data_IF_635518079327
#
_entry.id   IF_635518079327
#
_cell.length_a   1.000
_cell.length_b   1.000
_cell.length_c   1.000
_cell.angle_alpha   90.00
_cell.angle_beta   90.00
_cell.angle_gamma   90.00
#
_symmetry.space_group_name_H-M   'P 1'
#
loop_
_entity.id
_entity.type
_entity.pdbx_description
1 polymer ?
#
# COMPACT_ATOMS: atom_id res chain seq x y z
N UNK A 1 30.90 -113.86 -0.43
CA UNK A 1 31.36 -113.61 -2.21
C UNK A 1 30.16 -113.69 -2.65
N UNK A 2 30.17 -112.57 -3.86
CA UNK A 2 28.93 -112.49 -5.11
C UNK A 2 28.86 -110.83 -4.67
N UNK A 3 29.50 -110.27 -5.68
CA UNK A 3 28.83 -108.76 -6.60
C UNK A 3 27.67 -108.10 -7.03
N UNK A 4 27.22 -107.59 -6.49
CA UNK A 4 26.42 -106.82 -8.04
C UNK A 4 26.55 -105.31 -7.73
N UNK A 5 27.38 -104.57 -9.08
CA UNK A 5 27.09 -103.17 -9.09
C UNK A 5 25.78 -102.75 -10.11
N UNK A 6 25.11 -101.85 -10.04
CA UNK A 6 25.06 -100.71 -11.29
C UNK A 6 24.17 -99.86 -10.56
N UNK A 7 24.85 -98.21 -11.10
CA UNK A 7 25.00 -97.60 -12.26
C UNK A 7 25.24 -95.90 -12.08
N UNK A 8 25.45 -95.79 -12.82
CA UNK A 8 25.41 -94.16 -13.00
C UNK A 8 23.76 -93.76 -13.92
N UNK A 9 23.38 -92.47 -13.69
CA UNK A 9 23.17 -91.12 -13.97
C UNK A 9 23.58 -90.06 -13.83
N UNK A 10 24.22 -89.10 -14.51
CA UNK A 10 24.55 -87.75 -14.76
C UNK A 10 23.87 -87.00 -15.26
N UNK A 11 23.20 -86.23 -14.69
CA UNK A 11 22.27 -84.86 -15.68
C UNK A 11 22.98 -83.70 -15.58
N UNK A 12 22.70 -82.91 -16.99
CA UNK A 12 23.28 -81.45 -16.85
C UNK A 12 23.20 -80.33 -16.95
N UNK A 13 24.00 -79.46 -16.48
CA UNK A 13 24.89 -78.20 -15.93
C UNK A 13 23.65 -77.14 -16.76
N UNK A 14 23.05 -76.09 -16.08
CA UNK A 14 22.51 -75.42 -16.11
C UNK A 14 23.53 -73.91 -15.67
N UNK A 15 24.12 -73.29 -16.53
CA UNK A 15 24.85 -72.39 -15.97
C UNK A 15 24.07 -71.07 -16.25
N UNK A 16 23.48 -70.32 -15.18
CA UNK A 16 22.64 -69.07 -15.66
C UNK A 16 23.19 -67.55 -15.98
N UNK A 17 23.41 -67.43 -17.01
CA UNK A 17 24.47 -65.71 -17.14
C UNK A 17 22.90 -65.33 -17.29
N UNK A 18 22.68 -63.88 -16.49
CA UNK A 18 22.60 -62.99 -16.52
C UNK A 18 22.02 -62.06 -15.22
N UNK A 19 23.44 -61.55 -14.72
CA UNK A 19 23.11 -60.66 -13.83
C UNK A 19 25.14 -59.85 -13.71
N UNK A 20 24.66 -59.32 -14.90
CA UNK A 20 26.25 -58.09 -15.08
C UNK A 20 25.76 -56.85 -15.97
N UNK A 21 24.42 -56.23 -15.44
CA UNK A 21 24.32 -54.91 -16.50
C UNK A 21 23.23 -54.28 -15.36
N UNK A 22 23.43 -54.07 -14.35
CA UNK A 22 22.46 -53.04 -13.42
C UNK A 22 23.20 -51.61 -12.78
N UNK A 23 24.30 -51.43 -12.81
CA UNK A 23 25.02 -50.88 -11.98
C UNK A 23 25.29 -49.26 -12.45
N UNK A 24 25.72 -49.17 -13.84
CA UNK A 24 26.17 -48.10 -14.85
C UNK A 24 25.51 -46.69 -15.22
N UNK A 25 24.25 -46.88 -15.00
CA UNK A 25 22.99 -45.65 -15.48
C UNK A 25 22.75 -44.95 -14.06
N UNK A 26 23.14 -45.02 -12.93
CA UNK A 26 22.63 -44.25 -11.73
C UNK A 26 23.43 -43.61 -11.47
N UNK A 27 24.78 -43.22 -11.94
CA UNK A 27 25.66 -41.84 -11.48
C UNK A 27 25.19 -40.55 -12.32
N UNK A 28 24.80 -40.45 -13.63
CA UNK A 28 25.05 -39.13 -14.31
C UNK A 28 23.29 -39.00 -14.07
N UNK A 29 22.34 -39.59 -13.37
CA UNK A 29 21.16 -39.34 -12.61
C UNK A 29 20.74 -38.44 -11.50
N UNK A 30 22.38 -37.90 -10.74
CA UNK A 30 22.65 -37.24 -9.66
C UNK A 30 22.94 -36.22 -10.05
N UNK A 31 23.53 -35.68 -10.75
CA UNK A 31 24.53 -34.69 -10.98
C UNK A 31 23.38 -33.67 -11.99
N UNK A 32 22.52 -33.87 -12.29
CA UNK A 32 21.89 -32.86 -13.19
C UNK A 32 20.83 -32.42 -13.06
N UNK A 33 20.09 -32.36 -11.34
CA UNK A 33 19.65 -31.65 -10.86
C UNK A 33 19.77 -30.65 -9.51
N UNK A 34 21.23 -30.40 -9.74
CA UNK A 34 21.14 -29.27 -8.85
C UNK A 34 22.02 -27.77 -9.66
N UNK A 35 20.84 -27.89 -10.71
CA UNK A 35 21.25 -26.11 -11.34
C UNK A 35 19.96 -25.98 -11.11
N UNK A 36 19.87 -25.67 -9.72
CA UNK A 36 18.90 -24.43 -9.19
C UNK A 36 19.20 -23.35 -9.65
N UNK A 37 18.29 -22.90 -10.16
CA UNK A 37 18.83 -21.39 -11.35
C UNK A 37 18.03 -20.47 -10.46
N UNK A 38 19.02 -20.13 -9.57
CA UNK A 38 19.10 -18.81 -8.35
C UNK A 38 18.89 -17.98 -9.68
N UNK A 39 17.50 -17.65 -10.27
CA UNK A 39 17.33 -16.46 -10.46
C UNK A 39 17.72 -15.44 -9.80
N UNK A 40 18.41 -14.14 -10.16
CA UNK A 40 18.99 -13.22 -9.08
C UNK A 40 17.43 -12.01 -9.13
N UNK A 41 16.25 -12.50 -8.51
CA UNK A 41 15.61 -11.99 -7.97
C UNK A 41 15.98 -10.65 -7.91
N UNK A 42 15.89 -9.81 -8.52
CA UNK A 42 16.50 -8.07 -8.97
C UNK A 42 15.83 -7.94 -7.47
N UNK A 43 16.05 -7.58 -6.34
CA UNK A 43 15.81 -6.78 -5.00
C UNK A 43 16.53 -5.92 -4.60
N UNK A 44 16.14 -4.82 -4.50
CA UNK A 44 16.58 -3.80 -3.69
C UNK A 44 16.81 -3.37 -2.32
N UNK A 45 17.44 -2.59 -1.95
CA UNK A 45 17.41 -2.71 -0.38
C UNK A 45 16.91 -1.06 0.07
N UNK A 46 15.95 -0.85 1.12
CA UNK A 46 15.54 0.51 1.30
C UNK A 46 15.82 0.23 2.33
N UNK A 47 16.50 1.77 2.90
CA UNK A 47 16.97 1.99 4.23
C UNK A 47 16.09 3.41 4.61
N UNK A 48 15.72 3.31 5.66
CA UNK A 48 15.07 4.67 6.13
C UNK A 48 15.25 4.83 7.51
N UNK A 49 15.89 6.29 7.05
CA UNK A 49 16.61 6.84 8.19
C UNK A 49 15.36 7.37 8.99
N UNK A 50 15.22 7.06 10.45
CA UNK A 50 14.38 7.86 11.52
C UNK A 50 14.59 9.09 11.93
N UNK A 51 14.82 10.35 12.08
CA UNK A 51 14.80 11.14 12.97
C UNK A 51 13.43 10.99 13.72
N UNK A 52 13.57 11.33 15.51
CA UNK A 52 12.81 11.56 16.24
C UNK A 52 12.56 10.29 17.34
N UNK A 53 11.96 10.22 17.92
CA UNK A 53 11.82 8.63 18.65
C UNK A 53 11.31 7.53 18.36
N UNK A 54 11.73 6.42 18.00
CA UNK A 54 11.13 5.79 17.34
C UNK A 54 11.14 4.06 18.02
N UNK A 55 11.00 4.62 19.55
CA UNK A 55 10.91 3.22 20.73
C UNK A 55 10.05 2.60 20.42
N UNK A 56 8.58 3.10 20.20
CA UNK A 56 7.42 2.62 20.25
C UNK A 56 6.97 2.06 19.05
N UNK A 57 7.78 1.92 17.78
CA UNK A 57 7.57 1.56 16.72
C UNK A 57 7.26 -0.34 16.81
N UNK A 58 5.83 -0.53 16.60
CA UNK A 58 5.43 -1.72 16.34
C UNK A 58 5.24 -2.81 15.59
N UNK A 59 5.23 -1.42 14.44
CA UNK A 59 5.22 -2.11 12.61
C UNK A 59 5.89 -0.66 11.96
N UNK A 60 6.37 -1.47 10.94
CA UNK A 60 6.51 -0.83 9.72
C UNK A 60 6.83 -1.51 8.66
N UNK A 61 6.23 -1.32 7.78
CA UNK A 61 5.95 -2.15 6.63
C UNK A 61 6.20 -1.31 5.35
N UNK A 62 6.29 -1.87 3.80
CA UNK A 62 6.16 -1.04 2.88
C UNK A 62 5.04 -1.79 1.97
N UNK A 63 4.47 -1.34 0.89
CA UNK A 63 2.92 -1.80 0.55
C UNK A 63 2.78 -0.76 -0.93
N UNK A 64 3.51 -1.95 -1.86
CA UNK A 64 3.03 -1.69 -3.07
C UNK A 64 1.39 -2.20 -3.42
N UNK A 65 0.88 -0.80 -3.42
CA UNK A 65 -0.29 -0.66 -3.34
C UNK A 65 -1.36 -0.53 -5.09
N UNK A 66 -0.85 -0.13 -5.80
CA UNK A 66 -1.23 -0.16 -7.66
C UNK A 66 -0.14 -0.39 -8.48
N UNK A 67 -0.95 -1.06 -9.48
CA UNK A 67 0.01 -1.35 -10.45
C UNK A 67 0.28 -0.28 -11.30
N UNK A 68 0.55 -0.51 -12.42
CA UNK A 68 1.36 0.15 -13.46
C UNK A 68 0.19 1.48 -14.05
N UNK A 69 -1.72 0.73 -14.09
CA UNK A 69 -2.46 0.89 -14.36
C UNK A 69 -3.37 1.62 -13.30
N UNK A 70 -2.72 1.53 -11.99
CA UNK A 70 -3.42 2.24 -10.97
C UNK A 70 -4.90 1.15 -10.21
N UNK A 71 -4.61 -0.06 -10.98
CA UNK A 71 -5.61 -0.85 -9.97
C UNK A 71 -4.68 -1.32 -8.67
N UNK A 72 -5.58 -1.77 -7.72
CA UNK A 72 -4.92 -2.62 -6.52
C UNK A 72 -4.48 -3.78 -6.85
N UNK A 73 -2.92 -3.53 -6.46
CA UNK A 73 -2.25 -5.13 -6.77
C UNK A 73 -3.01 -6.15 -6.19
N UNK A 74 -2.63 -7.49 -7.16
CA UNK A 74 -3.03 -8.66 -6.26
C UNK A 74 -2.25 -8.85 -5.67
N UNK A 75 -2.29 -9.64 -4.29
CA UNK A 75 -1.40 -10.38 -3.58
C UNK A 75 -1.17 -12.08 -4.01
N UNK A 76 -0.03 -12.71 -4.01
CA UNK A 76 -0.68 -14.03 -4.84
C UNK A 76 -1.22 -14.46 -5.63
N UNK A 77 -1.64 -13.49 -7.22
CA UNK A 77 -2.40 -13.86 -7.65
C UNK A 77 -3.69 -14.07 -7.79
N UNK A 78 -3.62 -13.51 -6.40
CA UNK A 78 -5.64 -13.76 -5.92
C UNK A 78 -6.30 -12.31 -6.37
N UNK A 79 -7.62 -11.77 -6.89
CA UNK A 79 -8.26 -10.61 -7.24
C UNK A 79 -8.56 -9.45 -6.11
N UNK A 80 -7.38 -8.60 -6.66
CA UNK A 80 -7.66 -7.50 -5.46
C UNK A 80 -7.53 -7.40 -4.25
N UNK A 81 -6.31 -6.89 -3.24
CA UNK A 81 -6.02 -6.50 -1.78
C UNK A 81 -6.97 -4.97 -1.49
N UNK A 82 -8.36 -4.35 -1.65
CA UNK A 82 -8.81 -3.56 -0.94
C UNK A 82 -8.94 -4.40 0.23
N UNK A 83 -7.67 -3.74 1.50
CA UNK A 83 -8.31 -4.54 2.58
C UNK A 83 -9.63 -4.33 3.56
N UNK A 84 -10.68 -4.73 3.10
CA UNK A 84 -12.47 -4.47 3.62
C UNK A 84 -12.37 -4.75 4.82
N UNK A 85 -11.38 -5.26 5.49
CA UNK A 85 -11.54 -5.07 7.13
C UNK A 85 -10.01 -4.68 8.04
N UNK A 86 -9.48 -3.65 7.08
CA UNK A 86 -8.17 -3.00 7.45
C UNK A 86 -8.06 -3.26 8.92
N UNK A 87 -6.94 -3.80 9.22
CA UNK A 87 -6.93 -3.43 10.85
C UNK A 87 -6.05 -2.09 11.08
N UNK A 88 -5.93 -1.28 11.85
CA UNK A 88 -5.81 0.10 12.30
C UNK A 88 -3.92 -0.21 13.00
N UNK A 89 -4.21 -0.98 13.99
CA UNK A 89 -2.97 -1.30 14.55
C UNK A 89 -2.16 -2.70 14.17
N UNK A 90 -2.75 -3.30 12.89
CA UNK A 90 -1.95 -4.48 12.40
C UNK A 90 -2.27 -4.25 10.36
N UNK A 91 -1.93 -3.31 9.77
CA UNK A 91 -1.78 -3.15 8.74
C UNK A 91 -1.01 -3.74 7.86
N UNK A 92 -1.67 -3.90 6.69
CA UNK A 92 -1.38 -5.26 5.52
C UNK A 92 0.35 -4.75 5.67
N UNK A 93 1.35 -5.08 5.14
CA UNK A 93 2.08 -4.66 4.41
C UNK A 93 3.01 -5.84 3.04
N UNK A 94 3.61 -5.32 1.93
CA UNK A 94 4.13 -6.51 1.11
C UNK A 94 5.57 -6.92 1.86
N UNK A 95 6.34 -5.62 2.42
CA UNK A 95 7.10 -6.34 3.18
C UNK A 95 7.52 -5.71 4.45
N UNK A 96 8.22 -6.11 5.39
CA UNK A 96 8.42 -5.18 6.83
C UNK A 96 9.93 -5.21 7.11
N UNK A 97 10.05 -3.64 7.50
CA UNK A 97 11.49 -3.70 7.83
C UNK A 97 11.63 -3.90 9.58
N UNK A 98 13.24 -4.68 9.01
CA UNK A 98 13.85 -4.96 10.40
C UNK A 98 14.58 -3.38 10.82
N UNK A 99 14.55 -3.18 12.14
CA UNK A 99 15.62 -2.37 12.66
C UNK A 99 16.83 -2.70 12.84
N UNK A 100 18.01 -2.07 12.34
CA UNK A 100 19.30 -2.40 12.46
C UNK A 100 19.95 -1.44 13.39
N UNK A 101 19.90 -0.67 13.78
CA UNK A 101 20.10 0.23 14.45
C UNK A 101 19.08 1.39 15.00
N UNK A 102 19.08 2.15 16.39
CA UNK A 102 18.50 3.44 16.64
C UNK A 102 18.68 4.30 15.38
N UNK A 103 17.17 4.44 15.03
CA UNK A 103 16.77 5.44 13.75
C UNK A 103 16.96 4.51 12.58
N UNK A 104 17.66 3.72 12.47
CA UNK A 104 17.45 2.49 11.26
C UNK A 104 16.83 1.68 10.85
N UNK A 105 16.47 1.42 9.88
CA UNK A 105 15.08 0.55 9.40
C UNK A 105 15.77 0.12 7.70
N UNK A 106 15.38 -1.12 8.14
CA UNK A 106 16.03 -2.18 6.35
C UNK A 106 14.91 -2.86 5.76
N UNK A 107 14.77 -2.71 4.86
CA UNK A 107 13.93 -3.29 4.18
C UNK A 107 14.66 -4.03 2.85
N UNK A 108 15.01 -5.38 3.30
CA UNK A 108 15.78 -6.13 2.78
C UNK A 108 15.34 -6.84 1.51
N UNK A 109 15.72 -7.15 0.41
CA UNK A 109 15.11 -7.90 -0.35
C UNK A 109 13.80 -7.37 -1.37
N UNK A 110 13.59 -6.11 -1.09
CA UNK A 110 12.28 -5.40 -1.27
C UNK A 110 12.42 -5.58 -3.04
N UNK A 111 11.49 -6.12 -3.80
CA UNK A 111 11.54 -6.27 -5.60
C UNK A 111 11.53 -5.00 -5.50
N UNK A 112 11.79 -4.60 -7.39
CA UNK A 112 11.72 -2.96 -7.79
C UNK A 112 10.09 -2.64 -7.97
N UNK A 113 9.78 -1.47 -7.49
CA UNK A 113 8.85 -0.88 -7.73
C UNK A 113 8.26 0.67 -6.80
N UNK A 114 7.23 0.63 -6.86
CA UNK A 114 6.77 2.20 -5.73
C UNK A 114 6.19 1.51 -4.68
N UNK A 115 6.47 2.08 -3.87
CA UNK A 115 6.23 1.78 -2.56
C UNK A 115 5.51 2.85 -1.33
N UNK A 116 4.25 2.67 -0.94
CA UNK A 116 4.06 3.49 0.15
C UNK A 116 4.29 2.94 1.68
N UNK A 117 4.77 3.62 2.46
CA UNK A 117 5.28 3.31 3.66
C UNK A 117 4.25 3.11 4.67
N UNK A 118 4.09 2.76 5.34
CA UNK A 118 3.03 1.99 6.85
C UNK A 118 4.21 2.34 8.04
N UNK A 119 4.13 3.24 8.64
CA UNK A 119 4.33 3.11 10.42
C UNK A 119 3.38 2.75 11.39
N UNK A 120 3.37 2.40 12.47
CA UNK A 120 2.66 1.95 13.61
C UNK A 120 3.70 2.07 14.70
N UNK A 121 3.02 3.27 15.91
CA UNK A 121 3.42 3.68 17.03
C UNK A 121 2.29 3.44 18.06
N UNK A 122 2.96 1.68 18.70
CA UNK A 122 1.63 1.04 19.40
C UNK A 122 1.15 1.95 20.57
N UNK A 123 2.27 2.35 21.92
CA UNK A 123 1.59 3.00 22.69
C UNK A 123 0.88 4.79 22.41
N UNK A 124 1.27 4.84 21.35
CA UNK A 124 0.51 6.44 20.98
C UNK A 124 -0.43 6.12 20.49
N UNK A 125 -1.29 5.26 20.14
CA UNK A 125 -2.50 4.67 18.73
C UNK A 125 -2.15 5.83 17.69
N UNK A 126 -0.73 5.80 16.80
CA UNK A 126 -0.42 6.41 15.65
C UNK A 126 0.19 5.51 14.63
N UNK A 127 -1.07 5.67 13.69
CA UNK A 127 -0.25 5.36 11.99
C UNK A 127 -0.26 6.34 11.39
N UNK A 128 1.23 6.31 10.76
CA UNK A 128 1.35 7.17 9.72
C UNK A 128 0.86 6.29 8.14
N UNK A 129 0.97 7.23 7.16
CA UNK A 129 0.86 5.94 6.38
C UNK A 129 0.77 6.83 4.78
N UNK A 130 1.62 6.78 3.92
CA UNK A 130 2.56 7.21 2.68
C UNK A 130 0.92 6.92 1.76
N UNK A 131 0.75 7.87 0.72
CA UNK A 131 -0.19 7.61 -0.69
C UNK A 131 0.45 8.11 -2.12
N UNK A 132 0.06 7.51 -2.91
CA UNK A 132 -0.05 8.25 -4.03
C UNK A 132 -1.55 8.51 -4.81
N UNK A 133 -1.69 9.66 -5.16
CA UNK A 133 -2.93 9.66 -6.20
C UNK A 133 -2.90 8.84 -7.40
N UNK A 134 -3.38 7.82 -7.30
CA UNK A 134 -3.82 6.71 -7.98
C UNK A 134 -4.93 6.80 -9.12
N UNK A 135 -4.86 6.97 -10.37
CA UNK A 135 -5.76 7.59 -11.31
C UNK A 135 -7.29 6.66 -10.95
N UNK A 136 -7.88 6.98 -11.57
CA UNK A 136 -9.40 6.40 -11.39
C UNK A 136 -10.27 6.02 -12.53
N UNK A 137 -9.54 6.79 -13.68
CA UNK A 137 -10.24 6.38 -14.87
C UNK A 137 -8.88 5.45 -15.75
N UNK A 138 -8.82 4.79 -16.30
CA UNK A 138 -7.94 4.59 -17.12
C UNK A 138 -6.80 5.15 -18.14
N UNK A 139 -6.07 4.96 -18.18
CA UNK A 139 -4.95 5.94 -18.87
C UNK A 139 -5.29 7.54 -18.25
N UNK A 140 -4.87 7.70 -16.88
CA UNK A 140 -5.38 8.76 -16.39
C UNK A 140 -3.35 8.49 -15.83
N UNK A 141 -2.60 9.61 -15.83
CA UNK A 141 -1.35 9.49 -14.58
C UNK A 141 -1.62 9.05 -13.05
N UNK A 142 -0.57 8.92 -12.42
CA UNK A 142 -0.72 8.89 -11.08
C UNK A 142 -0.53 10.44 -11.24
N UNK A 143 -0.82 11.30 -9.84
CA UNK A 143 -0.12 12.21 -8.88
C UNK A 143 0.37 11.95 -7.95
N UNK A 144 1.45 12.55 -8.01
CA UNK A 144 2.83 12.53 -7.06
C UNK A 144 1.85 13.18 -5.47
N UNK A 145 2.31 11.99 -4.01
CA UNK A 145 1.62 12.82 -2.99
C UNK A 145 1.56 14.09 -2.74
N UNK A 146 2.75 15.05 -2.99
CA UNK A 146 2.30 16.17 -2.89
C UNK A 146 2.14 16.89 -4.03
N UNK A 147 1.36 16.33 -4.38
CA UNK A 147 0.87 17.40 -5.98
C UNK A 147 -0.54 18.92 -5.26
N UNK A 148 -0.35 19.83 -5.59
CA UNK A 148 -0.86 21.07 -5.59
C UNK A 148 -2.07 21.29 -6.64
N UNK A 149 -3.03 22.04 -6.15
CA UNK A 149 -3.98 22.22 -7.36
C UNK A 149 -3.35 24.13 -7.21
N UNK A 150 -2.69 24.04 -8.70
CA UNK A 150 -1.75 24.96 -9.23
C UNK A 150 -2.34 25.81 -10.24
N UNK A 151 -2.23 26.46 -10.55
CA UNK A 151 -1.86 27.43 -12.08
C UNK A 151 -0.72 28.14 -12.57
N UNK A 152 -0.69 27.90 -13.61
CA UNK A 152 0.14 28.78 -14.49
C UNK A 152 -0.09 30.34 -14.58
N UNK A 153 1.19 30.86 -14.02
CA UNK A 153 1.28 32.64 -14.02
C UNK A 153 1.97 32.89 -15.33
N UNK A 154 1.16 33.52 -16.43
CA UNK A 154 2.27 33.90 -17.63
C UNK A 154 2.26 35.52 -17.66
N UNK A 155 3.52 35.92 -18.02
CA UNK A 155 3.78 37.06 -18.43
C UNK A 155 4.09 37.04 -19.81
N UNK A 156 3.59 37.92 -20.35
CA UNK A 156 4.01 38.41 -22.08
C UNK A 156 3.59 37.02 -22.85
N UNK A 157 2.79 36.06 -22.23
CA UNK A 157 2.75 34.82 -23.07
C UNK A 157 3.67 33.67 -22.84
N UNK A 158 3.92 34.08 -21.79
CA UNK A 158 5.23 33.12 -21.46
C UNK A 158 4.90 32.67 -19.88
N UNK A 159 5.10 31.53 -19.60
CA UNK A 159 5.24 30.79 -18.15
C UNK A 159 5.95 31.26 -17.42
N UNK A 160 5.91 32.02 -16.27
CA UNK A 160 7.11 32.02 -15.40
C UNK A 160 7.08 31.08 -14.36
N UNK A 161 6.08 30.99 -13.59
CA UNK A 161 5.73 30.34 -12.65
C UNK A 161 4.75 29.83 -12.10
N UNK A 162 4.55 29.04 -11.22
CA UNK A 162 3.23 28.14 -10.66
C UNK A 162 2.50 28.52 -9.65
N UNK A 163 1.44 29.59 -8.86
CA UNK A 163 1.13 29.32 -8.20
C UNK A 163 0.23 29.10 -7.28
N UNK A 164 -0.93 28.67 -6.45
CA UNK A 164 -2.01 27.84 -5.53
C UNK A 164 -2.72 28.72 -6.55
N UNK A 165 -4.08 27.25 -7.16
CA UNK A 165 -5.40 27.73 -7.68
C UNK A 165 -6.52 28.21 -6.48
N UNK A 166 -6.42 28.30 -6.01
CA UNK A 166 -7.24 28.25 -4.72
C UNK A 166 -8.85 28.14 -4.82
N UNK A 167 -9.20 29.27 -6.29
CA UNK A 167 -10.73 28.76 -6.57
C UNK A 167 -11.12 27.05 -7.30
N UNK A 168 -10.13 26.78 -7.68
CA UNK A 168 -10.27 25.45 -8.21
C UNK A 168 -10.26 24.47 -6.97
N UNK A 169 -9.39 24.70 -6.26
CA UNK A 169 -9.21 23.97 -4.45
C UNK A 169 -10.29 24.03 -4.32
N UNK A 170 -11.14 25.45 -3.33
CA UNK A 170 -12.10 25.67 -2.65
C UNK A 170 -13.13 25.22 -3.44
N UNK A 171 -13.81 25.16 -4.39
CA UNK A 171 -14.68 24.60 -5.58
C UNK A 171 -14.66 23.32 -5.35
N UNK A 172 -13.81 22.15 -5.04
CA UNK A 172 -13.50 20.78 -5.04
C UNK A 172 -13.53 20.13 -3.55
N UNK A 173 -13.11 20.91 -2.55
CA UNK A 173 -13.10 20.85 -0.88
C UNK A 173 -14.73 20.92 -1.05
N UNK A 174 -15.34 22.22 -1.27
CA UNK A 174 -16.48 22.40 -0.86
C UNK A 174 -17.41 21.46 -1.46
N UNK A 175 -17.15 20.75 -2.85
CA UNK A 175 -18.03 19.50 -3.37
C UNK A 175 -17.92 18.03 -2.13
N UNK A 176 -16.50 18.17 -1.63
CA UNK A 176 -16.30 17.26 -0.96
C UNK A 176 -17.18 17.23 0.47
N UNK A 177 -17.48 18.27 0.74
CA UNK A 177 -18.13 17.96 2.39
C UNK A 177 -19.11 18.47 1.76
N UNK A 178 -20.12 18.76 0.78
CA UNK A 178 -21.42 18.76 0.41
C UNK A 178 -21.90 17.61 0.19
N UNK A 179 -20.81 16.37 -0.42
CA UNK A 179 -21.03 15.30 -0.80
C UNK A 179 -22.40 14.31 -0.32
N UNK A 180 -23.34 13.96 -0.81
CA UNK A 180 -24.52 13.15 -0.11
C UNK A 180 -23.63 11.96 -0.04
N UNK A 181 -23.18 11.21 0.96
CA UNK A 181 -22.49 10.09 1.69
C UNK A 181 -23.07 9.46 2.48
N UNK A 182 -23.77 8.03 2.37
CA UNK A 182 -24.41 7.32 3.49
C UNK A 182 -23.69 7.82 4.89
N UNK A 183 -22.45 8.16 4.76
CA UNK A 183 -21.56 8.81 5.86
C UNK A 183 -21.72 9.91 6.17
N UNK A 184 -22.09 10.11 7.72
CA UNK A 184 -22.61 11.52 8.19
C UNK A 184 -21.37 12.47 8.27
N UNK A 185 -20.12 11.81 8.00
CA UNK A 185 -19.07 12.91 7.56
C UNK A 185 -18.07 12.82 6.65
N UNK A 186 -17.26 13.50 5.88
CA UNK A 186 -16.59 13.46 4.39
C UNK A 186 -15.75 14.86 4.67
N UNK A 187 -14.33 14.41 4.70
CA UNK A 187 -13.48 15.36 5.32
C UNK A 187 -12.31 14.92 3.67
N UNK A 188 -12.27 16.08 3.14
CA UNK A 188 -10.72 16.14 2.72
C UNK A 188 -9.71 16.32 3.16
N UNK A 189 -8.75 15.79 2.95
CA UNK A 189 -7.45 15.53 3.54
C UNK A 189 -6.22 16.29 2.41
N UNK A 190 -6.42 15.82 0.93
CA UNK A 190 -5.13 16.21 0.45
C UNK A 190 -5.88 16.29 -0.91
N UNK A 191 -5.47 18.06 -1.94
CA UNK A 191 -5.83 17.77 -3.16
C UNK A 191 -4.84 18.68 -3.98
N UNK A 192 -4.89 17.68 -5.07
CA UNK A 192 -3.91 17.48 -6.10
C UNK A 192 -4.32 17.65 -7.62
N UNK A 193 -3.79 18.30 -8.62
CA UNK A 193 -4.24 19.05 -9.83
C UNK A 193 -3.00 18.46 -10.63
N UNK A 194 -3.12 17.86 -11.96
CA UNK A 194 -2.41 17.48 -13.01
C UNK A 194 -3.11 18.58 -14.28
N UNK A 195 -1.97 19.48 -14.63
CA UNK A 195 -1.88 20.64 -15.89
C UNK A 195 -1.46 20.04 -17.03
N UNK A 196 -2.00 20.89 -17.94
CA UNK A 196 -1.47 20.46 -19.38
C UNK A 196 -0.82 21.67 -19.99
N UNK A 197 0.50 21.57 -20.38
CA UNK A 197 1.48 22.27 -20.82
C UNK A 197 0.50 23.51 -21.76
N UNK A 198 0.84 25.00 -21.21
CA UNK A 198 -0.19 25.87 -21.23
C UNK A 198 -1.94 26.00 -20.91
N UNK A 199 -2.08 25.41 -20.02
CA UNK A 199 -3.86 25.07 -19.64
C UNK A 199 -3.34 26.16 -18.24
N UNK A 200 -4.16 27.54 -17.77
CA UNK A 200 -4.41 28.44 -16.54
C UNK A 200 -5.11 27.52 -15.52
N UNK A 201 -5.95 26.29 -16.03
CA UNK A 201 -6.51 25.60 -14.84
C UNK A 201 -6.28 24.10 -14.63
N UNK A 202 -5.92 23.33 -13.45
CA UNK A 202 -5.89 21.60 -14.21
C UNK A 202 -6.91 21.27 -14.47
N UNK A 203 -6.45 20.38 -15.46
CA UNK A 203 -7.86 19.71 -16.60
C UNK A 203 -8.14 18.26 -15.59
N UNK A 204 -7.39 17.85 -14.20
CA UNK A 204 -8.08 16.80 -13.36
C UNK A 204 -7.75 17.44 -11.97
N UNK A 205 -8.88 17.06 -10.92
CA UNK A 205 -7.77 17.06 -9.48
C UNK A 205 -8.41 15.85 -8.61
N UNK A 206 -7.32 15.51 -7.65
CA UNK A 206 -7.98 14.46 -7.21
C UNK A 206 -7.54 14.65 -5.58
N UNK A 207 -8.45 13.99 -5.28
CA UNK A 207 -8.39 14.49 -3.71
C UNK A 207 -8.41 12.82 -2.76
N UNK A 208 -7.61 12.94 -1.73
CA UNK A 208 -7.40 12.02 -0.62
C UNK A 208 -8.48 12.44 0.28
N UNK A 209 -9.42 11.19 0.35
CA UNK A 209 -10.97 11.95 1.05
C UNK A 209 -11.42 10.50 2.41
N UNK A 210 -11.77 11.30 3.01
CA UNK A 210 -11.79 10.54 4.59
C UNK A 210 -13.49 10.62 4.75
N UNK A 211 -13.84 9.25 4.49
CA UNK A 211 -15.52 8.94 4.78
C UNK A 211 -15.91 8.12 5.82
N UNK A 212 -16.81 8.75 7.08
CA UNK A 212 -16.54 8.38 8.25
C UNK A 212 -18.16 8.19 8.76
N UNK A 213 -18.15 7.31 9.30
CA UNK A 213 -19.63 6.85 9.58
C UNK A 213 -19.67 6.56 11.63
N UNK A 214 -19.89 7.30 12.50
CA UNK A 214 -20.00 7.34 13.54
C UNK A 214 -20.35 8.01 14.63
N UNK A 215 -22.24 7.92 13.79
CA UNK A 215 -23.23 7.96 14.43
C UNK A 215 -24.34 7.08 14.42
N UNK A 216 -25.16 7.01 15.70
CA UNK A 216 -25.80 6.38 15.78
C UNK A 216 -27.43 5.76 15.03
N UNK A 217 -27.07 4.86 14.12
CA UNK A 217 -27.65 5.05 12.68
C UNK A 217 -28.94 3.37 13.23
N UNK A 218 -29.80 2.95 12.43
CA UNK A 218 -30.58 2.01 12.37
C UNK A 218 -30.28 0.77 12.34
N UNK A 219 -28.83 0.56 12.30
CA UNK A 219 -28.41 -0.59 12.16
C UNK A 219 -27.81 -1.21 13.53
N UNK A 220 -27.54 -0.23 15.06
CA UNK A 220 -27.64 -0.39 15.72
C UNK A 220 -27.77 -1.82 16.62
N UNK A 221 -28.58 -2.07 15.91
CA UNK A 221 -29.20 -3.67 16.38
C UNK A 221 -28.12 -5.05 16.57
N UNK A 222 -27.28 -4.94 15.30
CA UNK A 222 -26.78 -6.02 14.56
C UNK A 222 -25.23 -5.58 14.98
N UNK A 223 -24.92 -3.93 15.28
CA UNK A 223 -23.27 -3.98 15.75
C UNK A 223 -23.34 -2.45 16.84
N UNK A 224 -23.84 -2.73 17.56
CA UNK A 224 -24.28 -1.66 19.37
C UNK A 224 -23.07 -0.96 18.99
N UNK A 225 -22.70 0.29 18.59
CA UNK A 225 -21.00 1.00 18.51
C UNK A 225 -20.17 0.99 17.42
N UNK A 226 -20.66 0.12 16.98
CA UNK A 226 -19.56 0.48 15.43
C UNK A 226 -19.90 1.97 14.91
N UNK A 227 -18.41 2.08 13.90
CA UNK A 227 -18.36 2.94 13.24
C UNK A 227 -17.47 2.65 12.52
N UNK A 228 -17.82 3.37 10.74
CA UNK A 228 -17.16 2.52 9.52
C UNK A 228 -15.97 3.58 9.11
N UNK A 229 -14.69 3.54 8.94
CA UNK A 229 -13.88 4.50 8.21
C UNK A 229 -13.31 3.94 6.78
N UNK A 230 -13.51 4.64 5.96
CA UNK A 230 -13.41 4.52 4.59
C UNK A 230 -11.96 5.64 4.12
N UNK A 231 -11.17 5.03 3.58
CA UNK A 231 -9.77 6.39 2.49
C UNK A 231 -10.04 6.13 1.64
N UNK A 232 -10.57 6.82 0.71
CA UNK A 232 -10.83 6.68 -0.99
C UNK A 232 -9.88 8.22 -1.68
N UNK A 233 -9.30 7.92 -3.40
CA UNK A 233 -8.84 8.70 -3.59
C UNK A 233 -10.25 9.24 -4.83
N UNK A 234 -10.86 10.55 -5.11
CA UNK A 234 -11.62 10.52 -5.41
C UNK A 234 -11.24 11.59 -6.52
N UNK A 235 -11.86 11.52 -8.26
CA UNK A 235 -11.18 12.19 -9.14
C UNK A 235 -12.49 13.24 -9.57
N UNK A 236 -11.87 14.92 -9.94
CA UNK A 236 -12.74 15.23 -10.51
C UNK A 236 -12.18 16.50 -11.88
N UNK A 237 -12.90 15.83 -12.73
CA UNK A 237 -13.12 16.14 -13.95
C UNK A 237 -13.60 17.68 -14.56
N UNK A 238 -12.43 18.51 -15.03
CA UNK A 238 -13.18 19.59 -15.67
C UNK A 238 -14.16 19.16 -16.83
N UNK A 239 -14.86 19.91 -17.08
CA UNK A 239 -16.41 19.42 -17.58
C UNK A 239 -16.89 21.02 -18.11
N UNK A 240 -16.23 21.80 -19.43
CA UNK A 240 -16.80 23.06 -19.51
C UNK A 240 -16.31 24.50 -18.34
N UNK A 241 -15.53 23.96 -18.06
CA UNK A 241 -15.36 25.28 -16.90
C UNK A 241 -15.54 24.94 -15.40
N UNK A 242 -16.13 23.65 -15.26
CA UNK A 242 -16.44 23.59 -13.69
C UNK A 242 -16.45 21.96 -13.58
N UNK A 243 -15.50 21.62 -12.27
CA UNK A 243 -15.10 20.13 -11.94
C UNK A 243 -16.32 19.33 -11.40
N UNK A 244 -16.43 18.30 -12.08
CA UNK A 244 -17.36 17.23 -11.74
C UNK A 244 -16.62 15.87 -10.90
N UNK A 245 -17.35 15.65 -10.15
CA UNK A 245 -16.93 14.14 -9.60
C UNK A 245 -17.19 13.42 -10.35
N UNK A 246 -16.01 12.16 -10.60
CA UNK A 246 -16.45 10.96 -11.23
C UNK A 246 -17.21 9.79 -10.41
N UNK A 247 -18.14 9.13 -10.88
CA UNK A 247 -18.85 8.27 -10.07
C UNK A 247 -17.57 7.29 -9.24
N UNK A 248 -16.89 7.16 -10.16
CA UNK A 248 -15.77 5.78 -9.62
C UNK A 248 -14.64 6.80 -8.97
N UNK A 249 -14.24 5.58 -7.78
CA UNK A 249 -13.10 6.08 -6.61
C UNK A 249 -12.48 5.17 -6.65
N UNK A 250 -11.31 5.30 -6.25
CA UNK A 250 -10.13 3.92 -5.86
C UNK A 250 -10.05 4.00 -4.33
N UNK A 251 -10.36 2.52 -3.72
CA UNK A 251 -10.34 2.46 -2.31
C UNK A 251 -9.04 2.39 -1.65
N UNK A 252 -8.79 2.99 -1.23
CA UNK A 252 -7.00 2.74 0.06
C UNK A 252 -7.60 1.81 1.07
N UNK A 253 -8.94 2.31 1.57
CA UNK A 253 -8.94 1.23 3.61
C UNK A 253 -10.59 1.13 3.15
N UNK A 254 -10.80 -0.01 4.19
CA UNK A 254 -11.82 0.05 4.68
C UNK A 254 -12.11 -0.48 6.59
N UNK A 255 -12.27 0.36 7.16
CA UNK A 255 -12.49 -0.21 8.61
C UNK A 255 -13.61 -0.46 8.99
N UNK A 256 -14.04 -1.32 10.37
CA UNK A 256 -15.27 -0.92 11.01
C UNK A 256 -14.36 -1.33 12.33
N UNK A 257 -14.45 -0.28 13.03
CA UNK A 257 -14.09 -0.52 14.75
C UNK A 257 -15.59 0.22 15.75
N UNK A 258 -15.13 -0.11 17.02
CA UNK A 258 -16.09 1.06 17.51
C UNK A 258 -15.62 2.28 17.52
N UNK A 259 -16.30 2.54 17.90
CA UNK A 259 -17.00 4.28 18.03
C UNK A 259 -15.63 4.41 19.06
N UNK A 260 -15.47 3.97 20.11
CA UNK A 260 -14.47 4.34 21.38
C UNK A 260 -13.02 3.88 20.82
N UNK A 261 -12.70 3.36 20.05
CA UNK A 261 -11.71 2.96 19.21
C UNK A 261 -11.21 3.83 18.70
N UNK A 262 -12.22 4.10 17.42
CA UNK A 262 -11.93 5.72 16.64
C UNK A 262 -11.78 6.78 16.52
N UNK A 263 -11.85 7.04 17.93
CA UNK A 263 -11.86 8.67 18.58
C UNK A 263 -10.62 8.82 19.02
N UNK A 264 -9.85 7.33 19.76
CA UNK A 264 -8.76 7.29 20.23
C UNK A 264 -7.36 7.33 19.48
N UNK A 265 -7.39 6.93 18.37
CA UNK A 265 -6.31 6.69 17.36
C UNK A 265 -6.14 8.14 16.55
N UNK A 266 -4.66 8.10 16.46
CA UNK A 266 -4.00 8.66 15.11
C UNK A 266 -3.92 7.96 13.86
N UNK A 267 -4.84 8.36 13.09
CA UNK A 267 -4.50 7.60 11.10
C UNK A 267 -4.07 9.14 9.90
N UNK A 268 -2.87 9.13 10.02
CA UNK A 268 -2.25 10.67 9.32
C UNK A 268 -2.15 10.00 8.50
N UNK A 269 -1.87 10.86 7.47
CA UNK A 269 -1.23 10.45 5.66
C UNK A 269 -0.92 11.71 5.79
N UNK A 270 0.68 10.90 5.52
CA UNK A 270 2.28 11.59 5.21
C UNK A 270 2.47 11.57 4.09
N UNK A 271 2.79 13.05 2.99
CA UNK A 271 2.90 12.48 1.63
C UNK A 271 4.39 12.28 1.36
N UNK A 272 5.46 12.11 2.58
CA UNK A 272 6.94 11.98 2.71
C UNK A 272 7.15 10.19 2.68
N UNK A 273 6.07 9.78 2.90
CA UNK A 273 5.97 7.98 2.73
C UNK A 273 5.59 8.06 1.86
N UNK A 274 5.14 8.47 0.37
CA UNK A 274 4.51 8.18 -0.80
C UNK A 274 5.19 7.92 -1.80
N UNK A 275 4.62 7.08 -2.93
CA UNK A 275 5.72 6.96 -3.89
C UNK A 275 7.07 6.80 -3.81
N UNK A 276 7.55 5.70 -3.11
CA UNK A 276 8.83 5.38 -2.71
C UNK A 276 9.33 4.58 -3.51
N UNK A 277 10.04 4.92 -5.09
CA UNK A 277 10.89 4.62 -5.90
C UNK A 277 11.92 3.38 -5.40
N UNK A 278 11.74 1.94 -5.74
CA UNK A 278 12.71 1.07 -5.12
C UNK A 278 13.55 0.74 -6.52
N UNK A 279 14.70 1.23 -6.52
CA UNK A 279 15.45 0.52 -7.56
C UNK A 279 15.34 -1.01 -7.70
N UNK A 280 15.92 -1.80 -9.21
CA UNK A 280 15.80 -2.97 -9.39
C UNK A 280 17.44 -3.83 -8.46
N UNK A 281 18.43 -2.54 -8.52
CA UNK A 281 19.77 -3.01 -8.09
C UNK A 281 19.87 -1.88 -7.29
N UNK A 282 21.02 -2.44 -6.00
CA UNK A 282 21.22 -1.12 -5.20
C UNK A 282 20.46 -0.71 -4.24
N UNK A 283 20.95 0.11 -3.54
CA UNK A 283 20.04 0.54 -2.15
C UNK A 283 19.47 1.92 -2.15
N UNK A 284 18.57 2.29 -1.98
CA UNK A 284 17.57 3.27 -2.00
C UNK A 284 17.40 4.06 -0.26
N UNK A 285 17.75 5.11 -0.23
CA UNK A 285 17.95 5.57 1.31
C UNK A 285 16.62 6.73 1.73
N UNK A 286 16.50 6.70 1.99
CA UNK A 286 14.73 7.60 2.36
C UNK A 286 15.43 8.33 4.23
N UNK A 287 15.28 9.43 3.91
CA UNK A 287 15.03 10.35 5.80
C UNK A 287 13.94 10.65 5.46
N UNK A 288 13.30 10.31 6.95
CA UNK A 288 12.10 10.54 7.49
C UNK A 288 11.85 11.19 9.18
N UNK A 289 11.73 12.66 9.02
CA UNK A 289 11.41 13.15 10.37
C UNK A 289 9.93 12.46 11.30
N UNK A 290 9.64 11.44 11.98
CA UNK A 290 8.00 10.86 12.66
C UNK A 290 7.60 12.30 13.35
N UNK A 291 6.39 13.15 12.73
CA UNK A 291 5.98 13.89 13.52
C UNK A 291 5.35 13.66 14.76
N UNK A 292 5.56 14.75 15.24
CA UNK A 292 4.10 14.92 16.68
C UNK A 292 2.88 15.52 16.04
N UNK A 293 1.78 14.62 16.19
CA UNK A 293 0.61 15.20 15.75
C UNK A 293 0.10 16.33 16.15
N UNK A 294 0.19 16.24 17.94
CA UNK A 294 0.68 18.33 18.10
C UNK A 294 0.77 18.97 17.63
N UNK A 295 2.19 18.51 17.41
CA UNK A 295 2.91 20.18 17.11
C UNK A 295 2.75 20.17 15.45
N UNK A 296 2.15 18.88 14.71
CA UNK A 296 2.68 18.89 13.02
C UNK A 296 0.45 18.87 12.94
N UNK A 297 0.08 19.93 12.49
CA UNK A 297 -1.69 19.74 12.22
C UNK A 297 -1.77 19.70 10.62
N UNK A 298 -0.47 20.06 10.36
CA UNK A 298 -0.38 20.53 8.69
C UNK A 298 -0.87 18.64 8.11
N UNK A 299 0.13 17.59 8.84
CA UNK A 299 -0.25 16.24 8.33
C UNK A 299 -1.71 15.55 8.29
N UNK A 300 -2.92 15.47 7.75
CA UNK A 300 -4.41 15.30 8.03
C UNK A 300 -4.02 13.55 7.91
N UNK A 301 -5.36 13.80 8.60
CA UNK A 301 -5.86 12.23 8.75
C UNK A 301 -6.74 12.26 10.30
N UNK A 302 -6.89 11.03 10.24
CA UNK A 302 -8.29 10.93 11.45
C UNK A 302 -7.22 11.37 12.75
N UNK A 303 -7.96 11.82 13.74
CA UNK A 303 -7.14 12.81 15.06
C UNK A 303 -8.27 12.34 16.41
N UNK A 304 -7.46 11.92 17.10
CA UNK A 304 -8.56 11.64 18.48
C UNK A 304 -8.92 12.55 18.72
N UNK A 305 -10.62 12.07 19.72
CA UNK A 305 -11.67 13.28 20.28
C UNK A 305 -11.11 14.60 21.56
N UNK A 306 -10.11 13.64 21.50
CA UNK A 306 -8.90 14.40 22.66
C UNK A 306 -8.48 15.87 22.03
N UNK A 307 -8.00 15.74 20.62
CA UNK A 307 -7.45 16.23 20.30
C UNK A 307 -8.40 17.50 19.62
N UNK A 308 -8.30 18.83 19.60
CA UNK A 308 -9.19 19.68 18.65
C UNK A 308 -9.50 19.85 17.72
N UNK A 309 -8.38 19.50 16.98
CA UNK A 309 -9.20 19.13 15.56
C UNK A 309 -9.56 17.57 15.46
N UNK A 310 -9.62 16.47 16.28
CA UNK A 310 -10.31 15.59 16.48
C UNK A 310 -11.69 15.95 16.73
N UNK A 311 -12.09 16.87 17.57
CA UNK A 311 -13.72 17.52 18.61
C UNK A 311 -14.31 18.10 16.45
N UNK A 312 -13.80 19.07 16.07
CA UNK A 312 -14.16 19.31 15.09
C UNK A 312 -14.69 18.22 13.85
N UNK A 313 -13.67 17.37 13.64
CA UNK A 313 -13.89 16.23 12.59
C UNK A 313 -15.23 15.38 13.75
N UNK A 314 -15.32 15.37 15.05
CA UNK A 314 -16.50 14.33 15.44
C UNK A 314 -17.66 15.00 15.78
N UNK A 315 -17.43 16.74 15.36
CA UNK A 315 -19.00 17.24 15.67
C UNK A 315 -19.95 16.76 14.71
N UNK A 316 -21.02 17.13 15.27
CA UNK A 316 -22.42 16.50 14.14
C UNK A 316 -22.82 17.89 13.11
N UNK A 317 -23.04 17.33 12.36
CA UNK A 317 -23.06 18.96 11.15
C UNK A 317 -24.60 19.05 11.64
N UNK A 318 -24.61 20.38 11.87
CA UNK A 318 -25.91 21.34 12.51
C UNK A 318 -26.53 20.78 11.47
#
# INVERSE_FOLDING_TARGET
>A
MAHKSVGRKTRPVCVNIHEWKGVFVRVISFFLFTILLVIPCSAGELRVTLTGDDSDITFFGAVYRWDVDGLPKKANGQPFIIDTKAKIDAPYADAQATRESPGLWVFENLPAGTYDLVLVKGARHLRLEGFRYAPVLDFDPFLPPDAKVLRDVEEDGVVKEKEFDGESYDYVDEQIRNAPAYENKVVPYYIGGSYRKGQEKPKLIRALVMLLRDEVTSYEGDMAGAATLRFEIWEFNDKTGTYVKNRKTQVMHRVILTRDEVRQWYWLWDPALGDIAVPKSGTKTVEYAIPDPQTNPEIKGLRPYADKAGQEQFRKRP
#
